data_IF_083547394749
#
_entry.id   IF_083547394749
#
_cell.length_a   1.000
_cell.length_b   1.000
_cell.length_c   1.000
_cell.angle_alpha   90.00
_cell.angle_beta   90.00
_cell.angle_gamma   90.00
#
_symmetry.space_group_name_H-M   'P 1'
#
loop_
_entity.id
_entity.type
_entity.pdbx_description
1 polymer ?
#
# COMPACT_ATOMS: atom_id res chain seq x y z
N UNK A 1 40.71 -9.24 5.06
CA UNK A 1 39.30 -9.18 5.80
C UNK A 1 38.52 -9.69 5.99
N UNK A 2 37.24 -10.63 5.70
CA UNK A 2 36.44 -11.15 5.13
C UNK A 2 34.84 -10.15 5.06
N UNK A 3 34.97 -9.11 6.18
CA UNK A 3 34.22 -8.37 6.70
C UNK A 3 33.48 -7.03 5.43
N UNK A 4 34.50 -7.26 4.71
CA UNK A 4 33.65 -6.26 3.21
C UNK A 4 33.34 -6.42 2.50
N UNK A 5 33.50 -7.89 2.42
CA UNK A 5 32.77 -8.49 0.99
C UNK A 5 31.00 -8.55 1.72
N UNK A 6 30.54 -9.02 3.00
CA UNK A 6 29.50 -9.29 3.54
C UNK A 6 28.56 -7.66 3.31
N UNK A 7 29.55 -6.46 3.76
CA UNK A 7 29.13 -4.88 3.42
C UNK A 7 27.98 -4.80 2.70
N UNK A 8 28.05 -5.44 1.28
CA UNK A 8 27.14 -5.12 0.04
C UNK A 8 25.62 -5.35 0.43
N UNK A 9 25.80 -6.43 1.03
CA UNK A 9 24.40 -7.56 1.46
C UNK A 9 23.79 -6.74 2.51
N UNK A 10 24.34 -6.33 3.08
CA UNK A 10 23.63 -5.47 4.31
C UNK A 10 23.31 -4.48 4.50
N UNK A 11 24.11 -3.61 3.22
CA UNK A 11 23.88 -2.15 3.30
C UNK A 11 22.11 -2.49 2.25
N UNK A 12 22.18 -3.58 1.45
CA UNK A 12 20.77 -3.43 0.55
C UNK A 12 19.72 -4.12 1.16
N UNK A 13 19.88 -4.89 2.00
CA UNK A 13 18.87 -5.72 2.81
C UNK A 13 18.31 -4.20 3.85
N UNK A 14 18.88 -3.22 4.53
CA UNK A 14 18.37 -2.34 5.44
C UNK A 14 17.75 -1.35 4.51
N UNK A 15 18.37 -0.93 3.20
CA UNK A 15 17.72 -0.19 2.56
C UNK A 15 16.25 -0.31 2.20
N UNK A 16 16.41 -2.22 1.40
CA UNK A 16 15.30 -2.62 1.18
C UNK A 16 13.79 -2.34 2.27
N UNK A 17 14.08 -2.64 3.62
CA UNK A 17 13.57 -2.80 4.97
C UNK A 17 13.48 -1.00 5.52
N UNK A 18 14.26 -0.43 5.26
CA UNK A 18 14.00 1.16 5.45
C UNK A 18 12.95 1.47 4.44
N UNK A 19 12.49 0.92 3.38
CA UNK A 19 11.34 1.08 2.30
C UNK A 19 10.25 0.81 2.77
N UNK A 20 10.15 -0.30 2.84
CA UNK A 20 8.98 -1.11 2.82
C UNK A 20 8.27 -1.23 4.16
N UNK A 21 8.71 -0.97 5.54
CA UNK A 21 8.49 -0.59 6.45
C UNK A 21 7.34 0.73 6.48
N UNK A 22 7.69 2.07 6.07
CA UNK A 22 6.64 3.48 5.87
C UNK A 22 5.87 2.61 4.74
N UNK A 23 6.29 2.28 3.76
CA UNK A 23 5.43 1.87 2.36
C UNK A 23 3.93 1.09 2.48
N UNK A 24 4.55 -0.01 3.41
CA UNK A 24 3.57 -0.73 3.62
C UNK A 24 2.38 -0.02 4.58
N UNK A 25 3.00 0.91 5.82
CA UNK A 25 1.84 0.80 7.05
C UNK A 25 0.99 2.43 6.12
N UNK A 26 1.85 3.22 5.44
CA UNK A 26 0.52 4.26 4.28
C UNK A 26 -0.07 3.83 3.54
N UNK A 27 0.59 2.76 2.80
CA UNK A 27 -0.72 2.54 2.28
C UNK A 27 -2.09 1.27 3.04
N UNK A 28 -1.61 0.90 3.91
CA UNK A 28 -2.82 0.51 4.36
C UNK A 28 -3.70 1.50 5.20
N UNK A 29 -3.01 2.18 5.17
CA UNK A 29 -4.04 3.58 6.45
C UNK A 29 -4.41 4.13 4.94
N UNK A 30 -4.21 4.35 3.59
CA UNK A 30 -5.03 4.48 2.82
C UNK A 30 -5.89 4.08 1.93
N UNK A 31 -5.52 2.62 2.39
CA UNK A 31 -6.94 1.46 1.68
C UNK A 31 -8.22 1.44 2.71
N UNK A 32 -7.83 1.84 3.99
CA UNK A 32 -8.46 1.54 4.86
C UNK A 32 -9.90 2.55 5.23
N UNK A 33 -11.01 1.79 5.39
CA UNK A 33 -11.99 3.24 5.57
C UNK A 33 -11.81 3.45 6.78
N UNK A 34 -12.24 5.12 7.47
CA UNK A 34 -11.62 5.43 9.55
C UNK A 34 -11.81 4.15 10.62
N UNK A 35 -12.75 3.36 10.41
CA UNK A 35 -13.57 2.37 11.52
C UNK A 35 -12.78 1.33 11.19
N UNK A 36 -12.45 0.61 10.22
CA UNK A 36 -10.89 -0.51 10.39
C UNK A 36 -9.35 -0.05 10.41
N UNK A 37 -9.08 1.28 10.26
CA UNK A 37 -7.35 1.30 10.22
C UNK A 37 -6.73 0.64 11.59
N UNK A 38 -7.63 0.55 12.52
CA UNK A 38 -6.30 -0.31 13.39
C UNK A 38 -6.77 -1.90 13.09
N UNK A 39 -7.49 -2.36 12.58
CA UNK A 39 -7.79 -4.24 12.25
C UNK A 39 -6.37 -4.35 11.07
N UNK A 40 -6.67 -3.45 10.40
CA UNK A 40 -6.01 -3.33 9.09
C UNK A 40 -4.22 -3.58 9.66
N UNK A 41 -3.83 -2.39 10.56
CA UNK A 41 -2.38 -2.39 10.39
C UNK A 41 -2.24 -3.84 11.40
N UNK A 42 -2.95 -4.46 12.41
CA UNK A 42 -2.71 -5.50 13.13
C UNK A 42 -2.82 -6.84 11.97
N UNK A 43 -3.35 -6.67 10.87
CA UNK A 43 -3.64 -7.59 10.09
C UNK A 43 -1.79 -7.50 8.81
N UNK A 44 -1.44 -6.34 8.85
CA UNK A 44 -0.33 -6.00 8.32
C UNK A 44 1.22 -6.48 8.90
N UNK A 45 0.82 -6.67 10.63
CA UNK A 45 1.64 -7.04 11.21
C UNK A 45 1.85 -8.61 11.57
N UNK A 46 0.59 -9.00 11.31
CA UNK A 46 0.46 -11.05 11.14
C UNK A 46 0.72 -11.04 9.92
N UNK A 47 0.86 -10.37 8.86
CA UNK A 47 1.55 -10.97 7.83
C UNK A 47 3.26 -10.49 7.71
N UNK A 48 3.64 -9.98 8.36
CA UNK A 48 5.01 -9.42 8.78
C UNK A 48 6.09 -10.61 9.41
N UNK A 49 4.87 -11.03 10.53
CA UNK A 49 5.15 -12.61 10.83
C UNK A 49 4.90 -13.51 10.08
N UNK A 50 4.02 -13.84 9.35
CA UNK A 50 3.55 -14.47 8.12
C UNK A 50 4.76 -14.75 7.32
N UNK A 51 5.53 -13.49 7.22
CA UNK A 51 6.54 -13.74 6.28
C UNK A 51 7.97 -14.28 6.74
N UNK A 52 7.97 -13.61 7.95
CA UNK A 52 9.24 -15.28 8.74
C UNK A 52 8.60 -16.45 8.79
N UNK A 53 7.36 -16.86 9.40
CA UNK A 53 7.14 -17.90 9.24
C UNK A 53 7.45 -18.92 7.63
N UNK A 54 7.36 -18.25 6.65
CA UNK A 54 7.12 -18.71 5.26
C UNK A 54 9.02 -18.92 4.90
N UNK A 55 9.71 -17.91 5.42
CA UNK A 55 11.38 -18.04 5.37
C UNK A 55 11.53 -19.14 6.20
N UNK A 56 10.75 -19.76 7.38
CA UNK A 56 11.94 -20.55 8.36
C UNK A 56 11.02 -22.13 7.41
N UNK A 57 9.81 -22.10 7.18
CA UNK A 57 10.06 -23.64 5.87
C UNK A 57 10.68 -23.37 4.49
N UNK A 58 10.60 -22.11 4.08
CA UNK A 58 11.79 -22.16 2.76
C UNK A 58 13.09 -22.81 3.12
N UNK A 59 13.61 -22.76 3.83
CA UNK A 59 15.20 -23.07 4.79
C UNK A 59 14.73 -24.74 5.45
N UNK A 60 13.61 -25.18 5.80
CA UNK A 60 14.02 -26.12 6.03
C UNK A 60 13.23 -27.19 4.86
N UNK A 61 12.73 -26.70 3.51
CA UNK A 61 12.35 -27.10 2.75
C UNK A 61 13.67 -27.30 1.70
N UNK A 62 14.10 -26.44 1.36
CA UNK A 62 15.83 -26.43 0.98
C UNK A 62 16.47 -27.65 1.73
N UNK A 63 16.97 -27.56 2.93
CA UNK A 63 17.55 -28.42 3.79
C UNK A 63 16.97 -29.94 3.43
N UNK A 64 15.51 -30.04 3.41
CA UNK A 64 14.70 -31.20 2.92
C UNK A 64 15.46 -31.85 1.54
N UNK A 65 15.22 -30.97 0.94
CA UNK A 65 15.85 -31.41 -0.99
C UNK A 65 16.80 -31.38 -1.08
N UNK A 66 17.92 -31.23 -0.37
CA UNK A 66 19.13 -31.32 -0.65
C UNK A 66 19.62 -32.47 0.25
N UNK A 67 19.01 -33.43 0.78
CA UNK A 67 19.25 -34.44 1.67
C UNK A 67 20.66 -34.43 2.55
N UNK A 68 20.88 -32.74 2.91
CA UNK A 68 22.52 -32.68 3.44
C UNK A 68 23.87 -32.45 3.01
N UNK A 69 23.50 -32.22 1.62
CA UNK A 69 24.16 -31.95 0.52
C UNK A 69 24.54 -29.80 0.57
N UNK A 70 23.79 -29.26 0.61
CA UNK A 70 23.95 -28.17 0.42
C UNK A 70 24.27 -27.20 1.62
N UNK A 71 23.74 -27.79 2.56
CA UNK A 71 23.89 -27.23 4.11
C UNK A 71 24.23 -28.34 4.81
N UNK A 72 25.68 -28.94 5.39
CA UNK A 72 26.33 -29.80 5.35
C UNK A 72 26.78 -28.45 6.85
N UNK A 73 26.73 -29.45 8.28
CA UNK A 73 27.70 -29.07 9.61
C UNK A 73 28.72 -28.28 9.44
N UNK A 74 29.42 -28.21 8.08
CA UNK A 74 30.72 -27.43 8.03
C UNK A 74 30.39 -26.79 6.54
N UNK A 75 30.46 -25.18 7.04
CA UNK A 75 30.21 -24.31 6.02
C UNK A 75 31.30 -23.98 5.17
N UNK A 76 32.36 -24.87 4.87
CA UNK A 76 33.18 -24.41 4.34
C UNK A 76 33.37 -25.15 3.02
N UNK A 77 32.55 -26.31 2.81
CA UNK A 77 32.60 -27.34 2.13
C UNK A 77 31.12 -27.19 0.84
N UNK A 78 29.73 -26.89 1.98
CA UNK A 78 28.61 -26.50 0.71
C UNK A 78 28.90 -25.53 -0.01
N UNK A 79 27.54 -25.65 -0.94
CA UNK A 79 27.30 -24.55 -1.95
C UNK A 79 26.85 -23.90 -1.58
N UNK A 80 26.76 -23.10 -0.70
CA UNK A 80 26.16 -21.64 -0.04
C UNK A 80 25.37 -20.70 -1.23
N UNK A 81 26.23 -21.04 -2.29
CA UNK A 81 25.77 -19.72 -3.38
C UNK A 81 24.45 -20.42 -4.42
N UNK A 82 24.02 -21.78 -4.07
CA UNK A 82 23.17 -22.08 -4.68
C UNK A 82 21.76 -21.31 -4.12
N UNK A 83 21.93 -21.51 -2.51
CA UNK A 83 20.84 -21.12 -1.73
C UNK A 83 20.84 -19.64 -1.91
N UNK A 84 21.95 -18.92 -2.30
CA UNK A 84 21.54 -17.56 -2.40
C UNK A 84 21.17 -17.05 -4.00
N UNK A 85 21.83 -18.35 -4.84
CA UNK A 85 20.49 -17.99 -6.36
C UNK A 85 19.27 -18.13 -6.11
N UNK A 86 18.84 -18.97 -5.11
CA UNK A 86 17.37 -19.92 -5.14
C UNK A 86 16.73 -18.77 -4.60
N UNK A 87 17.52 -18.01 -3.55
CA UNK A 87 16.39 -16.84 -2.72
C UNK A 87 16.58 -15.86 -3.54
N UNK A 88 17.35 -15.59 -4.28
CA UNK A 88 17.31 -13.86 -5.31
C UNK A 88 16.48 -14.68 -6.55
N UNK A 89 16.42 -15.30 -6.48
CA UNK A 89 15.44 -16.28 -8.09
C UNK A 89 13.79 -16.25 -7.31
N UNK A 90 13.67 -16.50 -5.90
CA UNK A 90 12.16 -16.33 -5.44
C UNK A 90 12.22 -14.69 -5.28
N UNK A 91 12.98 -13.83 -4.75
CA UNK A 91 12.63 -12.33 -4.47
C UNK A 91 12.24 -11.81 -5.89
N UNK A 92 13.22 -12.28 -7.23
CA UNK A 92 12.58 -11.76 -8.46
C UNK A 92 11.34 -11.86 -8.92
N UNK A 93 10.56 -12.96 -8.30
CA UNK A 93 9.57 -13.73 -8.92
C UNK A 93 8.40 -13.01 -7.76
N UNK A 94 8.75 -12.76 -7.03
CA UNK A 94 8.13 -11.69 -6.08
C UNK A 94 7.91 -10.34 -6.29
N UNK A 95 8.70 -10.20 -6.84
CA UNK A 95 8.96 -8.61 -7.01
C UNK A 95 8.04 -8.51 -8.25
N UNK A 96 8.56 -9.54 -9.35
CA UNK A 96 7.51 -9.31 -10.28
C UNK A 96 5.93 -9.33 -10.76
N UNK A 97 5.68 -10.50 -9.45
CA UNK A 97 4.03 -10.80 -9.32
C UNK A 97 4.20 -9.25 -8.35
N UNK A 98 4.48 -9.00 -7.57
CA UNK A 98 4.16 -7.54 -7.24
C UNK A 98 3.82 -6.21 -8.59
N UNK A 99 4.77 -6.60 -9.32
CA UNK A 99 4.61 -5.54 -10.15
C UNK A 99 3.49 -6.11 -11.17
N UNK A 100 3.04 -7.27 -11.76
CA UNK A 100 2.05 -7.38 -11.94
C UNK A 100 0.50 -7.18 -11.67
N UNK A 101 0.61 -6.74 -10.02
CA UNK A 101 -0.36 -7.22 -9.44
C UNK A 101 -0.59 -5.27 -9.33
N UNK A 102 0.64 -4.58 -9.28
CA UNK A 102 0.45 -3.40 -9.12
C UNK A 102 0.00 -2.35 -10.45
N UNK A 103 0.20 -3.27 -11.17
CA UNK A 103 -0.36 -2.66 -12.93
C UNK A 103 -1.66 -3.03 -12.82
N UNK A 104 -2.26 -4.23 -12.09
CA UNK A 104 -3.56 -4.03 -12.61
C UNK A 104 -4.18 -3.43 -11.65
N UNK A 105 -4.04 -2.79 -10.32
CA UNK A 105 -4.18 -1.94 -9.50
C UNK A 105 -4.55 -1.00 -9.73
N UNK A 106 -2.98 -0.27 -10.66
CA UNK A 106 -3.31 1.00 -10.83
C UNK A 106 -4.07 1.02 -12.44
N UNK A 107 -4.61 0.43 -13.16
CA UNK A 107 -5.82 0.17 -14.26
C UNK A 107 -6.91 0.45 -12.93
N UNK A 108 -7.51 -0.48 -12.47
CA UNK A 108 -8.78 -0.46 -11.72
C UNK A 108 -8.69 1.04 -10.66
N UNK A 109 -7.36 1.38 -10.18
CA UNK A 109 -7.85 2.63 -9.40
C UNK A 109 -8.14 4.05 -10.32
N UNK A 110 -7.44 4.26 -11.48
CA UNK A 110 -7.59 5.12 -12.44
C UNK A 110 -9.40 5.05 -12.86
N UNK A 111 -9.81 3.71 -13.18
CA UNK A 111 -11.36 3.57 -13.48
C UNK A 111 -11.54 3.84 -12.21
N UNK A 112 -11.56 3.62 -11.01
CA UNK A 112 -12.14 3.55 -9.23
C UNK A 112 -12.24 5.45 -8.99
N UNK A 113 -11.11 6.39 -9.50
CA UNK A 113 -10.63 7.54 -8.96
C UNK A 113 -11.66 8.44 -10.02
N UNK A 114 -11.74 7.94 -11.27
CA UNK A 114 -12.51 8.83 -12.40
C UNK A 114 -14.01 8.15 -11.78
N UNK A 115 -14.67 7.13 -11.84
CA UNK A 115 -16.03 6.88 -11.29
C UNK A 115 -15.94 7.76 -9.72
N UNK A 116 -15.15 7.31 -8.68
CA UNK A 116 -15.31 8.19 -7.30
C UNK A 116 -15.36 9.85 -7.20
N UNK A 117 -14.26 10.46 -8.18
CA UNK A 117 -14.04 11.74 -8.34
C UNK A 117 -15.46 12.38 -9.07
N UNK A 118 -15.64 11.94 -9.88
CA UNK A 118 -17.20 12.21 -10.45
C UNK A 118 -18.38 11.92 -9.81
N UNK A 119 -18.46 11.19 -8.79
CA UNK A 119 -19.76 10.98 -8.24
C UNK A 119 -19.64 11.77 -6.70
N UNK A 120 -18.25 11.97 -6.25
CA UNK A 120 -18.03 13.03 -5.74
C UNK A 120 -17.86 14.84 -6.03
N UNK A 121 -17.70 14.84 -7.30
CA UNK A 121 -17.60 16.16 -7.55
C UNK A 121 -19.53 16.01 -8.15
N UNK A 122 -19.77 15.62 -8.30
CA UNK A 122 -21.34 15.53 -8.89
C UNK A 122 -22.37 15.85 -7.34
N UNK A 123 -22.36 14.97 -6.43
CA UNK A 123 -22.72 15.20 -5.12
C UNK A 123 -22.18 16.50 -4.45
N UNK A 124 -21.01 17.75 -4.52
CA UNK A 124 -20.62 18.33 -4.45
C UNK A 124 -21.37 19.69 -5.24
N UNK A 125 -21.28 19.46 -6.62
CA UNK A 125 -21.89 20.18 -7.53
C UNK A 125 -23.66 20.50 -7.00
N UNK A 126 -24.32 19.60 -6.68
CA UNK A 126 -25.37 19.11 -6.48
C UNK A 126 -26.02 19.81 -4.77
N UNK A 127 -24.69 19.76 -4.01
CA UNK A 127 -24.88 20.48 -3.27
C UNK A 127 -25.11 21.80 -2.71
N UNK A 128 -23.74 22.28 -3.74
CA UNK A 128 -23.85 23.63 -4.31
C UNK A 128 -24.80 24.15 -5.00
N UNK A 129 -25.83 23.67 -5.90
CA UNK A 129 -26.89 23.92 -6.81
C UNK A 129 -27.81 23.87 -5.73
N UNK A 130 -28.43 23.53 -4.69
CA UNK A 130 -29.31 23.44 -3.93
C UNK A 130 -29.32 24.28 -2.47
N UNK A 131 -27.85 24.95 -2.44
CA UNK A 131 -27.35 25.94 -1.45
C UNK A 131 -27.80 27.39 -2.30
N UNK A 132 -27.52 27.30 -3.61
CA UNK A 132 -27.45 28.56 -4.44
C UNK A 132 -29.37 28.95 -4.85
N UNK A 133 -29.74 27.71 -4.86
CA UNK A 133 -31.46 27.91 -4.81
C UNK A 133 -32.30 28.48 -3.56
N UNK A 134 -31.22 27.95 -2.28
CA UNK A 134 -31.99 28.42 -1.05
C UNK A 134 -31.58 29.84 -1.17
N UNK A 135 -30.44 30.39 -1.27
CA UNK A 135 -30.24 31.78 -1.64
C UNK A 135 -30.98 32.64 -2.82
N UNK A 136 -31.12 32.19 -3.82
CA UNK A 136 -32.30 32.67 -4.38
C UNK A 136 -34.05 32.72 -4.29
N UNK A 137 -34.59 31.82 -2.98
CA UNK A 137 -35.29 31.95 -2.51
C UNK A 137 -36.09 32.57 -1.63
N UNK A 138 -34.47 33.33 -0.75
CA UNK A 138 -34.41 34.09 -0.27
C UNK A 138 -34.49 35.33 -0.62
N UNK A 139 -33.86 35.25 -1.31
CA UNK A 139 -33.87 36.59 -2.45
C UNK A 139 -34.64 37.16 -2.70
N UNK A 140 -35.80 36.37 -3.39
CA UNK A 140 -37.04 36.59 -3.79
C UNK A 140 -38.51 37.21 -3.21
N UNK A 141 -37.99 36.30 -1.38
CA UNK A 141 -38.76 36.72 -0.34
C UNK A 141 -38.65 38.02 0.13
N UNK A 142 -37.27 38.65 -0.11
CA UNK A 142 -37.06 40.27 0.50
C UNK A 142 -37.79 41.23 -0.24
N UNK A 143 -37.90 41.07 -1.45
CA UNK A 143 -38.47 41.62 -2.17
C UNK A 143 -40.01 42.41 -2.42
N UNK A 144 -40.83 42.12 -1.39
CA UNK A 144 -41.75 42.56 -1.15
C UNK A 144 -42.36 44.06 0.03
N UNK A 145 -41.02 44.99 0.52
CA UNK A 145 -41.08 45.69 1.21
C UNK A 145 -40.13 46.82 0.89
N UNK A 146 -40.93 47.71 0.14
CA UNK A 146 -41.04 49.02 0.66
C UNK A 146 -39.86 50.61 0.68
N UNK A 147 -40.04 51.47 0.16
CA UNK A 147 -40.26 52.57 0.94
C UNK A 147 -41.21 53.78 0.32
N UNK A 148 -42.93 53.66 1.34
CA UNK A 148 -43.34 54.64 1.43
C UNK A 148 -42.14 55.35 2.21
N UNK A 149 -42.70 56.70 0.96
CA UNK A 149 -42.28 58.15 1.38
C UNK A 149 -42.55 59.38 0.76
N UNK A 150 -43.37 59.92 0.16
CA UNK A 150 -43.39 61.41 -0.22
C UNK A 150 -45.00 61.85 -0.06
N UNK A 151 -45.60 61.94 0.68
CA UNK A 151 -46.43 63.04 1.12
C UNK A 151 -45.91 64.81 1.97
N UNK A 152 -45.83 65.40 0.82
CA UNK A 152 -46.11 66.97 1.15
C UNK A 152 -46.31 67.41 -0.14
#
# INVERSE_FOLDING_TARGET
MPCYQLTPQYVLLGFAEALVLPYCSVITVKLSPGRVRGIAIHCLSLSQAAGCFIGAIITQLVFAASQGDWFPAFLAVGHLERFFFFLASLTILNTMGFWRISHRYNNLDQVHDMGFKGSFLEEKLLQHEKSLRFYDSVLDWTYPFSPMETAV
#
